data_IF_236950103659
#
_entry.id   IF_236950103659
#
_cell.length_a   1.000
_cell.length_b   1.000
_cell.length_c   1.000
_cell.angle_alpha   90.00
_cell.angle_beta   90.00
_cell.angle_gamma   90.00
#
_symmetry.space_group_name_H-M   'P 1'
#
loop_
_entity.id
_entity.type
_entity.pdbx_description
1 polymer ?
#
# COMPACT_ATOMS: atom_id res chain seq x y z
N UNK A 1 -3.87 -38.59 -36.66
CA UNK A 1 -3.97 -38.24 -35.31
C UNK A 1 -2.83 -37.31 -34.68
N UNK A 2 -2.45 -36.07 -34.82
CA UNK A 2 -1.36 -35.45 -34.48
C UNK A 2 -1.25 -35.13 -33.18
N UNK A 3 -0.53 -35.45 -32.22
CA UNK A 3 0.19 -35.41 -30.76
C UNK A 3 0.52 -33.49 -30.71
N UNK A 4 0.08 -33.13 -30.57
CA UNK A 4 0.98 -31.65 -30.02
C UNK A 4 1.42 -31.77 -28.49
N UNK A 5 2.61 -31.98 -28.59
CA UNK A 5 3.35 -32.20 -27.15
C UNK A 5 3.22 -30.30 -27.03
N UNK A 6 2.44 -29.91 -26.23
CA UNK A 6 3.25 -28.53 -25.47
C UNK A 6 3.88 -28.24 -24.51
N UNK A 7 4.98 -27.87 -24.65
CA UNK A 7 6.10 -27.44 -23.67
C UNK A 7 6.18 -26.47 -22.40
N UNK A 8 5.44 -27.16 -21.47
CA UNK A 8 5.08 -26.67 -20.48
C UNK A 8 6.09 -25.67 -19.73
N UNK A 9 7.47 -25.58 -20.42
CA UNK A 9 8.83 -25.02 -19.56
C UNK A 9 8.21 -23.25 -20.22
N UNK A 10 8.35 -23.73 -21.63
CA UNK A 10 7.84 -22.09 -22.07
C UNK A 10 6.65 -21.15 -21.68
N UNK A 11 5.81 -22.09 -21.07
CA UNK A 11 4.94 -21.34 -20.63
C UNK A 11 5.22 -20.43 -19.32
N UNK A 12 5.91 -21.43 -18.67
CA UNK A 12 5.97 -20.51 -17.17
C UNK A 12 7.02 -19.43 -17.58
N UNK A 13 7.96 -19.64 -18.14
CA UNK A 13 8.66 -18.19 -18.75
C UNK A 13 8.08 -17.15 -19.11
N UNK A 14 6.71 -17.33 -19.92
CA UNK A 14 6.18 -16.00 -20.65
C UNK A 14 5.35 -15.49 -19.17
N UNK A 15 4.71 -16.43 -18.30
CA UNK A 15 4.09 -15.54 -17.04
C UNK A 15 5.16 -15.32 -16.39
N UNK A 16 6.36 -15.34 -16.23
CA UNK A 16 6.94 -14.84 -15.43
C UNK A 16 7.77 -13.72 -15.92
N UNK A 17 7.89 -13.92 -17.31
CA UNK A 17 8.16 -12.29 -17.59
C UNK A 17 7.34 -11.13 -17.67
N UNK A 18 6.06 -11.39 -17.83
CA UNK A 18 5.17 -10.50 -18.32
C UNK A 18 4.85 -9.55 -16.95
N UNK A 19 5.02 -10.92 -15.31
CA UNK A 19 5.18 -10.15 -13.82
C UNK A 19 6.16 -9.37 -13.76
N UNK A 20 7.20 -9.79 -14.26
CA UNK A 20 8.73 -8.93 -13.84
C UNK A 20 8.62 -8.19 -14.24
N UNK A 21 8.15 -7.71 -15.77
CA UNK A 21 8.16 -5.86 -16.57
C UNK A 21 6.50 -5.05 -16.15
N UNK A 22 6.06 -5.88 -15.31
CA UNK A 22 4.74 -5.21 -14.83
C UNK A 22 5.02 -4.36 -13.88
N UNK A 23 5.68 -5.17 -12.67
CA UNK A 23 5.58 -4.58 -11.25
C UNK A 23 7.22 -3.38 -11.57
N UNK A 24 8.26 -3.66 -12.77
CA UNK A 24 8.96 -2.58 -12.92
C UNK A 24 8.45 -1.49 -14.09
N UNK A 25 7.49 -1.26 -14.11
CA UNK A 25 6.85 -0.69 -15.34
C UNK A 25 5.69 0.05 -13.90
N UNK A 26 5.50 -0.09 -12.81
CA UNK A 26 4.45 0.10 -11.54
C UNK A 26 5.88 1.11 -11.16
N UNK A 27 6.89 0.70 -10.89
CA UNK A 27 7.82 1.24 -9.90
C UNK A 27 8.54 2.35 -10.46
N UNK A 28 8.16 2.27 -11.66
CA UNK A 28 8.79 3.85 -12.81
C UNK A 28 7.59 4.68 -13.02
N UNK A 29 6.02 4.57 -12.82
CA UNK A 29 5.19 5.76 -13.07
C UNK A 29 4.96 6.47 -11.47
N UNK A 30 5.24 5.51 -10.44
CA UNK A 30 4.90 5.97 -9.10
C UNK A 30 6.37 7.17 -8.69
N UNK A 31 7.36 6.92 -9.33
CA UNK A 31 9.02 7.11 -8.98
C UNK A 31 9.03 8.50 -10.00
N UNK A 32 8.46 8.65 -11.02
CA UNK A 32 8.13 9.30 -12.02
C UNK A 32 7.28 10.42 -11.49
N UNK A 33 6.08 10.26 -11.11
CA UNK A 33 4.95 10.88 -10.40
C UNK A 33 5.68 11.53 -9.21
N UNK A 34 6.52 10.81 -8.47
CA UNK A 34 7.03 11.71 -7.20
C UNK A 34 7.85 12.68 -7.16
N UNK A 35 8.54 12.72 -8.89
CA UNK A 35 9.26 14.02 -9.02
C UNK A 35 8.99 14.92 -9.16
N UNK A 36 7.65 15.06 -9.71
CA UNK A 36 6.81 16.26 -9.19
C UNK A 36 5.81 16.32 -8.56
N UNK A 37 5.61 15.64 -6.96
CA UNK A 37 5.08 16.29 -6.18
C UNK A 37 5.79 17.47 -5.49
N UNK A 38 5.45 17.94 -4.68
CA UNK A 38 5.33 19.64 -3.60
C UNK A 38 6.49 18.61 -2.79
N UNK A 39 7.67 19.86 -2.68
CA UNK A 39 8.56 19.50 -1.79
C UNK A 39 7.22 19.87 -0.15
N UNK A 40 7.86 18.82 0.94
CA UNK A 40 7.39 19.00 1.90
C UNK A 40 8.64 19.82 2.86
N UNK A 41 8.30 21.12 2.84
CA UNK A 41 8.64 22.26 3.17
C UNK A 41 8.11 22.38 4.37
N UNK A 42 6.90 22.50 4.91
CA UNK A 42 5.84 23.07 6.38
C UNK A 42 4.54 22.26 6.21
N UNK A 43 4.06 22.08 6.85
CA UNK A 43 2.55 21.29 7.07
C UNK A 43 1.42 21.17 5.59
N UNK A 44 1.07 21.79 5.35
CA UNK A 44 1.09 22.49 4.29
C UNK A 44 0.72 21.69 2.92
N UNK A 45 2.61 22.03 2.46
CA UNK A 45 3.26 21.36 1.59
C UNK A 45 3.37 19.78 1.95
N UNK A 46 3.10 19.32 3.02
CA UNK A 46 3.25 17.92 3.51
C UNK A 46 2.39 17.29 3.31
N UNK A 47 0.81 17.87 3.22
CA UNK A 47 -0.48 17.34 3.74
C UNK A 47 -0.50 17.09 1.76
N UNK A 48 -0.04 18.52 0.65
CA UNK A 48 -0.32 18.34 -0.43
C UNK A 48 0.13 17.10 -1.27
N UNK A 49 1.45 16.91 -0.91
CA UNK A 49 2.71 15.95 -1.11
C UNK A 49 1.36 14.48 -0.77
N UNK A 50 1.22 14.11 0.47
CA UNK A 50 0.46 13.24 1.05
C UNK A 50 -0.74 13.37 -0.25
N UNK A 51 -1.57 14.17 -0.24
CA UNK A 51 -2.45 13.80 -1.25
C UNK A 51 -1.90 13.74 -2.49
N UNK A 52 -0.60 13.99 -3.19
CA UNK A 52 -0.85 13.65 -4.35
C UNK A 52 -0.32 12.13 -4.37
N UNK A 53 0.42 11.58 -3.36
CA UNK A 53 0.56 9.79 -3.26
C UNK A 53 -0.91 9.14 -2.84
N UNK A 54 -1.63 9.52 -2.34
CA UNK A 54 -2.37 8.81 -1.73
C UNK A 54 -3.44 8.52 -3.14
N UNK A 55 -3.21 10.17 -4.09
CA UNK A 55 -3.99 9.62 -5.45
C UNK A 55 -3.43 8.82 -6.34
N UNK A 56 -1.94 8.74 -5.81
CA UNK A 56 -1.77 7.89 -6.83
C UNK A 56 -1.36 6.34 -6.89
N UNK A 57 -1.64 5.90 -5.20
CA UNK A 57 -2.17 4.84 -4.58
C UNK A 57 -3.87 5.05 -4.80
N UNK A 58 -4.25 5.44 -5.14
CA UNK A 58 -5.88 5.12 -5.33
C UNK A 58 -5.64 4.17 -6.51
N UNK A 59 -4.91 5.18 -7.90
CA UNK A 59 -4.96 5.02 -9.10
C UNK A 59 -4.76 3.74 -9.28
N UNK A 60 -3.30 3.57 -8.41
CA UNK A 60 -2.90 2.10 -8.43
C UNK A 60 -3.56 0.59 -8.09
N UNK A 61 -4.04 0.76 -7.06
CA UNK A 61 -5.14 0.16 -6.99
C UNK A 61 -5.99 -0.32 -7.71
N UNK A 62 -6.65 0.85 -8.16
CA UNK A 62 -7.81 0.45 -9.46
C UNK A 62 -7.07 -0.15 -10.28
N UNK A 63 -6.03 0.59 -11.02
CA UNK A 63 -5.37 -0.02 -12.26
C UNK A 63 -5.02 -2.09 -11.99
N UNK A 64 -4.83 -2.00 -10.68
CA UNK A 64 -4.67 -3.07 -10.91
C UNK A 64 -5.69 -4.05 -10.74
N UNK A 65 -7.20 -3.51 -10.42
CA UNK A 65 -8.53 -4.80 -10.40
C UNK A 65 -8.76 -4.26 -12.10
N UNK A 66 -8.14 -3.91 -12.75
CA UNK A 66 -9.02 -3.45 -14.40
C UNK A 66 -7.71 -4.51 -14.75
N UNK A 67 -6.12 -4.50 -14.92
CA UNK A 67 -5.61 -4.45 -16.03
C UNK A 67 -3.88 -5.19 -15.27
N UNK A 68 -4.51 -5.60 -13.84
CA UNK A 68 -3.30 -6.41 -12.86
C UNK A 68 -3.64 -7.76 -13.05
N UNK A 69 -2.71 -8.32 -12.70
CA UNK A 69 -2.86 -9.93 -12.38
C UNK A 69 -3.65 -10.43 -11.79
N UNK A 70 -4.30 -9.58 -10.36
CA UNK A 70 -4.96 -9.65 -9.62
C UNK A 70 -6.98 -9.35 -9.79
N UNK A 71 -7.01 -8.85 -11.35
CA UNK A 71 -8.26 -9.12 -11.90
C UNK A 71 -9.08 -10.03 -12.15
N UNK A 72 -7.86 -10.96 -12.01
CA UNK A 72 -8.59 -12.83 -12.12
C UNK A 72 -9.40 -13.60 -11.09
N UNK A 73 -8.74 -12.94 -9.78
CA UNK A 73 -9.12 -13.40 -8.50
C UNK A 73 -10.16 -12.91 -7.37
N UNK A 74 -11.70 -12.67 -7.10
CA UNK A 74 -12.43 -12.00 -6.75
C UNK A 74 -11.89 -11.23 -5.45
N UNK A 75 -11.14 -12.20 -5.00
CA UNK A 75 -10.56 -11.78 -3.05
C UNK A 75 -9.68 -10.39 -3.43
N UNK A 76 -8.53 -10.86 -4.31
CA UNK A 76 -7.83 -10.09 -4.33
C UNK A 76 -8.44 -8.62 -5.36
N UNK A 77 -9.37 -8.60 -6.05
CA UNK A 77 -9.96 -7.48 -6.73
C UNK A 77 -10.52 -6.28 -5.30
N UNK A 78 -11.41 -7.39 -4.71
CA UNK A 78 -12.51 -6.82 -3.61
C UNK A 78 -11.18 -6.03 -2.44
N UNK A 79 -10.22 -6.83 -2.22
CA UNK A 79 -9.28 -6.32 -1.59
C UNK A 79 -8.28 -5.02 -2.30
N UNK A 80 -7.94 -4.88 -3.59
CA UNK A 80 -7.69 -3.38 -4.25
C UNK A 80 -8.89 -2.92 -4.32
N UNK A 81 -10.29 -2.74 -4.65
CA UNK A 81 -10.98 -1.79 -4.89
C UNK A 81 -11.16 -1.18 -3.56
N UNK A 82 -10.91 -1.76 -2.58
CA UNK A 82 -10.96 -1.42 -1.07
C UNK A 82 -10.23 -0.19 -0.25
N UNK A 83 -8.57 -0.43 -1.08
CA UNK A 83 -8.17 -0.10 -0.60
C UNK A 83 -7.48 1.02 -1.58
N UNK A 84 -8.20 1.16 -2.72
CA UNK A 84 -8.12 2.21 -3.81
C UNK A 84 -9.30 3.35 -3.20
N UNK A 85 -10.39 2.44 -2.50
CA UNK A 85 -11.50 3.72 -2.22
C UNK A 85 -10.66 4.47 -0.67
N UNK A 86 -10.11 3.61 -0.12
CA UNK A 86 -9.74 3.85 1.16
C UNK A 86 -8.57 5.30 0.88
N UNK A 87 -7.71 5.05 -0.26
CA UNK A 87 -7.00 5.96 -0.23
C UNK A 87 -7.41 7.46 -1.10
N UNK A 88 -8.29 7.36 -2.33
CA UNK A 88 -9.39 8.64 -2.66
C UNK A 88 -10.12 8.73 -1.33
N UNK A 89 -10.74 8.56 -0.38
CA UNK A 89 -10.85 9.18 0.54
C UNK A 89 -10.11 9.97 1.33
N UNK A 90 -8.84 9.40 1.57
CA UNK A 90 -7.36 10.64 2.18
C UNK A 90 -7.43 11.31 1.36
N UNK A 91 -7.32 11.50 0.17
CA UNK A 91 -6.48 12.43 -0.55
C UNK A 91 -8.04 13.86 -0.47
N UNK A 92 -9.02 13.12 -0.26
CA UNK A 92 -10.32 13.74 -0.21
C UNK A 92 -10.04 15.05 0.89
N UNK A 93 -9.70 14.13 2.35
CA UNK A 93 -9.57 14.17 3.37
C UNK A 93 -8.60 15.29 3.67
N UNK A 94 -7.40 15.51 2.88
CA UNK A 94 -5.98 16.05 2.77
C UNK A 94 -6.48 17.91 1.78
N UNK A 95 -7.08 17.15 0.65
CA UNK A 95 -7.98 18.50 -0.04
C UNK A 95 -8.68 19.66 0.65
N UNK A 96 -9.78 18.70 1.64
CA UNK A 96 -10.53 19.21 2.72
C UNK A 96 -9.82 20.39 3.88
N UNK A 97 -8.85 19.96 4.50
CA UNK A 97 -7.59 20.18 5.20
C UNK A 97 -6.84 21.56 4.33
N UNK A 98 -6.09 21.45 3.20
CA UNK A 98 -5.63 22.18 2.41
C UNK A 98 -6.54 23.53 2.06
N UNK A 99 -8.16 23.50 2.04
CA UNK A 99 -8.35 24.73 1.77
C UNK A 99 -9.61 24.89 3.12
N UNK A 100 -9.71 24.77 4.12
CA UNK A 100 -9.55 24.94 5.12
C UNK A 100 -10.85 24.94 6.36
N UNK A 101 -11.22 23.57 5.22
CA UNK A 101 -12.31 23.13 5.86
C UNK A 101 -12.91 22.28 6.75
N UNK A 102 -11.53 21.89 6.96
CA UNK A 102 -10.84 21.31 8.51
C UNK A 102 -10.33 21.58 9.17
N UNK A 103 -10.49 21.53 10.65
CA UNK A 103 -9.22 21.71 11.37
C UNK A 103 -8.12 20.43 11.48
N UNK A 104 -6.63 21.45 11.79
CA UNK A 104 -5.68 20.19 11.78
C UNK A 104 -6.36 18.81 12.74
N UNK A 105 -7.46 18.99 13.95
CA UNK A 105 -7.49 17.84 14.66
C UNK A 105 -8.29 17.05 14.18
N UNK A 106 -9.50 17.79 13.57
CA UNK A 106 -10.46 17.28 12.66
C UNK A 106 -9.60 16.06 11.14
N UNK A 107 -8.75 17.03 10.85
CA UNK A 107 -7.39 16.46 9.45
C UNK A 107 -6.88 15.03 10.30
N UNK A 108 -6.41 15.05 11.46
CA UNK A 108 -5.66 14.28 11.98
C UNK A 108 -7.09 12.72 12.57
N UNK A 109 -7.81 13.46 12.93
CA UNK A 109 -9.03 12.25 13.10
C UNK A 109 -9.50 11.89 12.27
N UNK A 110 -9.90 12.47 11.11
CA UNK A 110 -10.66 11.48 9.94
C UNK A 110 -9.21 10.83 9.16
N UNK A 111 -8.25 10.84 9.18
CA UNK A 111 -7.47 9.58 8.60
C UNK A 111 -6.81 8.81 9.32
N UNK A 112 -7.14 9.21 10.88
CA UNK A 112 -6.93 7.63 11.52
C UNK A 112 -8.45 7.05 11.89
N UNK A 113 -9.51 7.22 11.47
CA UNK A 113 -10.93 6.58 11.38
C UNK A 113 -10.71 5.93 9.56
N UNK A 114 -9.87 6.65 8.87
CA UNK A 114 -10.18 5.69 7.96
C UNK A 114 -8.88 5.09 7.45
N UNK A 115 -8.42 4.67 8.66
CA UNK A 115 -7.34 3.55 8.64
C UNK A 115 -5.92 4.23 8.03
N UNK A 116 -5.34 4.99 7.85
CA UNK A 116 -4.55 6.12 7.32
C UNK A 116 -3.11 6.74 8.22
N UNK A 117 -3.24 6.26 9.41
CA UNK A 117 -2.19 6.66 10.18
C UNK A 117 -0.82 6.95 9.96
N UNK A 118 -0.51 5.86 9.15
CA UNK A 118 0.62 5.60 8.66
C UNK A 118 1.15 6.73 7.74
N UNK A 119 0.31 7.69 6.95
CA UNK A 119 0.43 8.63 6.47
C UNK A 119 0.39 9.84 7.65
N UNK A 120 0.48 9.93 8.51
CA UNK A 120 0.47 11.28 9.28
C UNK A 120 1.69 10.95 10.02
N UNK A 121 2.26 9.19 10.32
CA UNK A 121 3.42 9.43 10.76
C UNK A 121 4.26 9.80 10.28
N UNK A 122 4.28 9.96 8.25
CA UNK A 122 5.86 10.08 7.98
C UNK A 122 5.70 11.46 7.47
N UNK A 123 4.54 12.60 8.27
CA UNK A 123 4.68 13.83 8.13
C UNK A 123 4.72 14.49 9.61
N UNK A 124 5.36 13.43 10.77
CA UNK A 124 4.80 13.53 12.16
C UNK A 124 5.92 14.64 12.33
N UNK A 125 6.55 14.94 11.88
CA UNK A 125 8.11 16.18 11.86
C UNK A 125 7.24 17.89 11.17
N UNK A 126 6.59 17.73 10.98
CA UNK A 126 5.61 18.82 10.74
C UNK A 126 4.66 19.55 11.60
N UNK A 127 3.89 18.14 12.01
CA UNK A 127 3.27 18.26 13.08
C UNK A 127 3.15 19.07 14.47
N UNK A 128 2.15 19.93 15.09
CA UNK A 128 2.67 20.30 16.66
C UNK A 128 2.80 19.10 17.64
N UNK A 129 3.70 18.84 18.69
CA UNK A 129 3.68 18.14 19.43
C UNK A 129 2.66 17.15 19.80
N UNK A 130 1.83 18.18 20.56
CA UNK A 130 0.33 18.24 21.06
C UNK A 130 -0.59 16.72 19.90
N UNK A 131 -0.41 16.94 18.87
CA UNK A 131 -1.05 15.92 17.71
C UNK A 131 -0.29 14.74 17.70
N UNK A 132 1.03 15.10 17.50
CA UNK A 132 1.78 13.77 17.50
C UNK A 132 1.56 13.40 18.34
N UNK A 133 1.40 13.40 19.75
CA UNK A 133 1.16 12.98 21.30
C UNK A 133 0.07 12.99 20.85
N UNK A 134 -1.07 12.85 20.64
CA UNK A 134 -2.58 12.30 20.78
C UNK A 134 -2.40 11.50 20.15
N UNK A 135 -2.36 11.59 18.56
CA UNK A 135 -2.51 10.51 18.01
C UNK A 135 -1.09 9.46 18.31
N UNK A 136 -0.26 9.64 18.99
CA UNK A 136 1.21 8.43 18.94
C UNK A 136 1.47 8.29 17.53
N UNK A 137 1.64 9.12 17.14
CA UNK A 137 2.56 8.92 15.72
C UNK A 137 4.09 9.22 15.58
N UNK A 138 4.70 8.92 16.63
CA UNK A 138 5.88 8.48 17.51
C UNK A 138 6.78 7.07 17.45
N UNK A 139 5.70 6.29 17.33
CA UNK A 139 5.95 5.00 17.18
C UNK A 139 6.25 4.52 16.35
N UNK A 140 7.34 3.89 16.27
CA UNK A 140 7.78 3.58 15.08
C UNK A 140 6.85 1.89 15.03
N UNK A 141 6.65 1.59 13.48
CA UNK A 141 5.64 0.88 13.09
C UNK A 141 6.02 -0.96 14.12
N UNK A 142 4.65 -0.84 14.63
CA UNK A 142 4.64 -1.96 15.58
C UNK A 142 4.41 -3.19 14.59
N UNK A 143 5.45 -3.73 14.62
CA UNK A 143 5.42 -5.56 13.40
C UNK A 143 5.42 -6.17 14.94
N UNK A 144 4.18 -6.44 15.61
CA UNK A 144 3.57 -7.16 16.54
C UNK A 144 3.68 -8.14 15.49
N UNK A 145 4.82 -8.94 15.40
CA UNK A 145 4.98 -10.48 15.75
C UNK A 145 3.93 -11.55 14.01
N UNK A 146 4.09 -11.20 13.32
CA UNK A 146 4.15 -12.70 12.49
C UNK A 146 4.80 -14.06 12.93
N UNK A 147 4.62 -14.00 14.36
CA UNK A 147 5.52 -15.17 14.52
C UNK A 147 4.75 -16.40 14.61
N UNK A 148 5.68 -17.03 13.19
CA UNK A 148 6.18 -18.26 14.05
C UNK A 148 5.33 -19.22 14.44
N UNK A 149 4.73 -20.16 14.08
CA UNK A 149 4.27 -21.70 14.82
C UNK A 149 4.66 -22.90 13.35
N UNK A 150 6.35 -22.24 13.35
CA UNK A 150 7.05 -23.54 12.71
C UNK A 150 7.08 -24.36 14.13
N UNK A 151 6.22 -25.41 14.21
CA UNK A 151 6.36 -26.31 14.92
C UNK A 151 7.52 -27.64 14.59
N UNK A 152 8.59 -27.43 14.21
CA UNK A 152 9.22 -28.75 13.80
C UNK A 152 8.80 -29.97 14.80
N UNK A 153 8.11 -30.95 14.09
CA UNK A 153 7.70 -31.74 14.74
C UNK A 153 9.20 -33.06 14.77
N UNK A 154 9.94 -33.45 15.90
CA UNK A 154 10.85 -34.29 15.64
C UNK A 154 9.97 -35.61 15.65
N UNK A 155 9.82 -36.31 14.82
CA UNK A 155 10.01 -37.64 14.63
C UNK A 155 11.18 -39.06 15.53
N UNK A 156 10.64 -39.22 16.40
CA UNK A 156 11.51 -40.15 16.98
C UNK A 156 11.31 -41.54 16.26
N UNK A 157 12.03 -41.62 15.33
CA UNK A 157 12.33 -42.93 14.42
C UNK A 157 12.79 -44.48 15.43
N UNK A 158 11.81 -45.15 16.59
CA UNK A 158 11.54 -46.53 17.14
C UNK A 158 12.54 -47.27 16.12
N UNK A 159 13.29 -47.70 15.74
CA UNK A 159 13.40 -49.74 15.39
C UNK A 159 13.59 -50.26 16.54
N UNK A 160 12.64 -50.84 16.23
CA UNK A 160 12.56 -51.94 16.82
C UNK A 160 12.98 -53.16 15.72
N UNK A 161 14.25 -54.19 16.40
CA UNK A 161 14.89 -55.08 16.22
C UNK A 161 14.07 -55.91 16.98
#
# INVERSE_FOLDING_TARGET
MTNININLSNVNDMINGDMETSHKRITMWMQYSASHWPVAENLNLAVERMSCELNALSFEYHHETVYGNSAFDEESVTYYMKESEKCDLGAKICQKYIYNVLDLDEFCTLMVLADLKRFLENISHFLPEDIVNKFQLNDPPSYEDAGDTGEELEVEVTENA
#
